data_IF_829679117060
#
_entry.id   IF_829679117060
#
_cell.length_a   1.000
_cell.length_b   1.000
_cell.length_c   1.000
_cell.angle_alpha   90.00
_cell.angle_beta   90.00
_cell.angle_gamma   90.00
#
_symmetry.space_group_name_H-M   'P 1'
#
loop_
_entity.id
_entity.type
_entity.pdbx_description
1 polymer ?
#
# COMPACT_ATOMS: atom_id res chain seq x y z
N UNK A 1 23.84 3.24 -13.95
CA UNK A 1 22.79 4.15 -13.49
C UNK A 1 23.64 4.73 -12.38
N UNK A 2 24.43 4.75 -11.31
CA UNK A 2 25.33 5.50 -10.69
C UNK A 2 25.86 6.60 -11.16
N UNK A 3 26.67 5.97 -12.14
CA UNK A 3 27.37 7.14 -12.84
C UNK A 3 26.48 8.12 -13.86
N UNK A 4 25.40 7.75 -14.17
CA UNK A 4 25.05 9.20 -14.71
C UNK A 4 24.28 10.01 -13.61
N UNK A 5 23.83 9.23 -12.61
CA UNK A 5 23.03 9.96 -11.19
C UNK A 5 24.11 11.01 -10.53
N UNK A 6 25.77 10.78 -10.78
CA UNK A 6 26.57 11.45 -10.40
C UNK A 6 26.90 12.24 -11.00
N UNK A 7 27.00 11.90 -12.32
CA UNK A 7 27.43 13.20 -13.69
C UNK A 7 26.63 14.41 -13.43
N UNK A 8 25.09 13.95 -13.38
CA UNK A 8 24.46 14.48 -13.14
C UNK A 8 23.88 15.87 -12.34
N UNK A 9 24.37 15.14 -11.16
CA UNK A 9 24.29 15.98 -9.89
C UNK A 9 25.51 17.01 -9.77
N UNK A 10 26.93 16.13 -10.23
CA UNK A 10 27.91 17.20 -10.18
C UNK A 10 27.87 18.81 -11.21
N UNK A 11 26.84 17.93 -12.13
CA UNK A 11 26.74 18.96 -13.46
C UNK A 11 25.32 20.51 -12.61
N UNK A 12 24.56 19.70 -12.11
CA UNK A 12 23.73 20.87 -11.54
C UNK A 12 23.69 21.18 -10.19
N UNK A 13 24.56 20.50 -9.46
CA UNK A 13 24.47 21.05 -7.95
C UNK A 13 25.83 21.17 -7.00
N UNK A 14 26.59 20.34 -7.73
CA UNK A 14 28.04 20.36 -6.95
C UNK A 14 28.92 19.19 -6.62
N UNK A 15 29.91 19.25 -6.65
CA UNK A 15 30.88 17.77 -6.53
C UNK A 15 30.43 17.10 -5.60
N UNK A 16 30.36 15.37 -5.62
CA UNK A 16 29.50 15.09 -4.78
C UNK A 16 30.63 14.13 -4.02
N UNK A 17 30.22 13.99 -3.06
CA UNK A 17 31.11 13.51 -1.72
C UNK A 17 30.99 12.16 -1.59
N UNK A 18 29.60 11.45 -1.53
CA UNK A 18 28.87 10.50 -1.68
C UNK A 18 27.61 9.85 -2.37
N UNK A 19 27.75 8.91 -2.97
CA UNK A 19 26.17 8.34 -3.32
C UNK A 19 26.42 6.90 -2.91
N UNK A 20 25.36 6.81 -2.89
CA UNK A 20 24.94 5.01 -2.19
C UNK A 20 23.85 4.48 -2.07
N UNK A 21 23.36 3.88 -2.71
CA UNK A 21 22.35 2.69 -3.27
C UNK A 21 21.85 2.34 -1.77
N UNK A 22 20.31 2.71 -1.73
CA UNK A 22 19.69 2.37 -0.43
C UNK A 22 19.11 1.22 -1.13
N UNK A 23 19.31 0.05 0.28
CA UNK A 23 18.97 -1.72 0.32
C UNK A 23 17.45 -1.55 0.54
N UNK A 24 16.31 -1.12 -0.31
CA UNK A 24 14.55 -1.07 -0.88
C UNK A 24 13.93 -1.38 -2.20
N UNK A 25 13.37 -1.43 -2.40
CA UNK A 25 12.50 -2.33 -3.77
C UNK A 25 12.28 -0.84 -4.18
N UNK A 26 12.23 0.09 -4.40
CA UNK A 26 12.21 1.31 -5.22
C UNK A 26 13.64 1.70 -5.21
N UNK A 27 14.11 2.14 -6.61
CA UNK A 27 15.40 2.54 -6.53
C UNK A 27 15.59 3.90 -5.61
N UNK A 28 16.71 4.20 -4.76
CA UNK A 28 16.95 5.09 -4.29
C UNK A 28 18.11 4.97 -3.71
N UNK A 29 19.11 6.72 -3.73
CA UNK A 29 20.46 6.74 -3.34
C UNK A 29 20.33 8.27 -2.90
N UNK A 30 21.40 7.92 -1.61
CA UNK A 30 21.20 9.22 -0.50
C UNK A 30 23.10 9.21 -1.46
N UNK A 31 22.60 10.81 -1.17
CA UNK A 31 23.98 11.80 -2.01
C UNK A 31 24.27 12.16 -1.20
N UNK A 32 25.53 12.96 -0.92
CA UNK A 32 26.03 14.28 -0.30
C UNK A 32 26.99 15.20 -1.26
N UNK A 33 26.39 16.19 -1.81
CA UNK A 33 27.03 17.21 -2.46
C UNK A 33 27.21 18.52 -1.96
N UNK A 34 28.56 18.65 -1.76
CA UNK A 34 28.73 20.40 -1.44
C UNK A 34 28.36 21.30 -2.77
N UNK A 35 27.75 22.18 -2.27
CA UNK A 35 27.46 23.58 -2.81
C UNK A 35 28.17 24.95 -1.97
N UNK A 36 28.56 25.68 -2.45
CA UNK A 36 29.16 27.08 -1.69
C UNK A 36 29.45 26.84 -0.24
N UNK A 37 30.56 25.71 -0.50
CA UNK A 37 31.09 25.59 0.82
C UNK A 37 30.17 24.71 1.93
N UNK A 38 29.12 24.17 1.52
CA UNK A 38 27.98 23.80 2.78
C UNK A 38 28.15 21.79 1.80
N UNK A 39 27.73 21.22 2.41
CA UNK A 39 27.01 19.81 2.53
C UNK A 39 25.35 20.13 2.10
N UNK A 40 25.11 19.63 1.36
CA UNK A 40 23.78 19.00 0.56
C UNK A 40 23.63 17.71 0.70
N UNK A 41 22.38 17.52 1.96
CA UNK A 41 22.30 16.07 1.77
C UNK A 41 21.25 15.78 1.08
N UNK A 42 21.10 14.63 0.18
CA UNK A 42 19.92 14.52 -0.92
C UNK A 42 19.44 12.77 -1.04
N UNK A 43 18.28 13.37 -1.47
CA UNK A 43 17.82 11.76 -1.49
C UNK A 43 17.51 11.41 -3.36
N UNK A 44 17.95 10.55 -4.29
CA UNK A 44 17.48 10.75 -5.44
C UNK A 44 16.62 9.32 -5.18
N UNK A 45 15.42 10.56 -5.86
CA UNK A 45 13.72 8.84 -5.70
C UNK A 45 13.92 8.34 -7.39
N UNK A 46 14.01 7.39 -7.91
CA UNK A 46 13.97 6.46 -8.89
C UNK A 46 12.77 6.32 -9.36
N UNK A 47 12.79 5.86 -10.91
CA UNK A 47 11.24 5.37 -11.15
C UNK A 47 11.16 3.89 -10.60
N UNK A 48 9.83 3.59 -10.50
CA UNK A 48 9.60 1.93 -10.10
C UNK A 48 9.99 1.09 -11.43
N UNK A 49 10.47 -0.47 -10.92
CA UNK A 49 10.98 -1.10 -11.77
C UNK A 49 10.16 -2.49 -12.00
N UNK A 50 8.76 -2.23 -11.08
CA UNK A 50 8.03 -3.53 -11.24
C UNK A 50 6.41 -3.46 -11.91
N UNK A 51 6.06 -2.15 -12.09
CA UNK A 51 5.32 -1.56 -12.77
C UNK A 51 5.35 -0.22 -13.03
N UNK A 52 4.65 0.48 -14.16
CA UNK A 52 4.83 2.01 -13.82
C UNK A 52 4.34 3.06 -13.57
N UNK A 53 3.60 2.68 -12.22
CA UNK A 53 2.57 3.22 -11.98
C UNK A 53 1.51 3.89 -11.96
N UNK A 54 0.30 4.29 -11.73
CA UNK A 54 -0.69 4.77 -11.75
C UNK A 54 -0.29 6.05 -12.07
N UNK A 55 0.32 7.11 -10.99
CA UNK A 55 0.38 8.45 -11.40
C UNK A 55 1.94 7.92 -11.61
N UNK A 56 2.79 8.31 -12.65
CA UNK A 56 4.51 8.70 -13.12
C UNK A 56 4.42 9.49 -12.12
N UNK A 57 5.86 9.09 -12.43
CA UNK A 57 7.18 10.22 -11.29
C UNK A 57 7.28 11.05 -11.48
N UNK A 58 7.04 12.06 -12.41
CA UNK A 58 6.86 13.37 -13.17
C UNK A 58 5.46 13.97 -11.64
N UNK A 59 4.37 13.28 -11.75
CA UNK A 59 3.32 13.87 -11.11
C UNK A 59 3.82 13.57 -9.67
N UNK A 60 4.15 12.82 -8.82
CA UNK A 60 4.90 12.69 -7.82
C UNK A 60 5.88 14.09 -7.36
N UNK A 61 6.30 14.20 -8.12
CA UNK A 61 7.53 15.48 -8.41
C UNK A 61 7.01 16.83 -8.19
N UNK A 62 5.97 17.09 -8.92
CA UNK A 62 4.99 17.99 -9.59
C UNK A 62 4.32 18.27 -8.19
N UNK A 63 3.41 17.28 -7.69
CA UNK A 63 2.72 17.58 -6.59
C UNK A 63 3.58 17.78 -5.34
N UNK A 64 4.90 17.04 -4.99
CA UNK A 64 5.73 17.80 -4.02
C UNK A 64 6.21 19.02 -4.57
N UNK A 65 6.70 19.68 -5.44
CA UNK A 65 7.23 20.56 -5.77
C UNK A 65 5.94 22.09 -5.10
N UNK A 66 4.65 21.84 -5.89
CA UNK A 66 4.00 22.37 -5.75
C UNK A 66 3.26 22.57 -4.27
N UNK A 67 3.16 21.43 -2.82
CA UNK A 67 3.23 21.51 -2.00
C UNK A 67 4.23 22.40 -0.97
N UNK A 68 5.70 21.98 -0.97
CA UNK A 68 7.19 22.71 -0.85
C UNK A 68 6.93 23.95 -1.00
N UNK A 69 6.28 24.61 -2.05
CA UNK A 69 5.98 26.37 -2.73
C UNK A 69 5.08 26.89 -1.70
N UNK A 70 3.80 25.95 -1.24
CA UNK A 70 2.67 26.58 -0.34
C UNK A 70 3.08 26.42 1.16
N UNK A 71 4.41 25.92 1.34
CA UNK A 71 4.86 25.87 3.06
C UNK A 71 4.37 24.71 3.64
N UNK A 72 3.85 23.39 2.64
CA UNK A 72 4.05 22.18 3.67
C UNK A 72 4.92 21.47 3.94
N UNK A 73 5.42 20.70 4.87
CA UNK A 73 6.40 20.71 5.04
C UNK A 73 6.57 18.64 4.26
N UNK A 74 7.20 19.27 3.43
CA UNK A 74 7.69 18.15 2.23
C UNK A 74 9.30 18.41 2.01
N UNK A 75 9.65 17.37 1.58
CA UNK A 75 11.29 17.48 0.75
C UNK A 75 11.47 18.65 -0.21
N UNK A 76 12.34 19.74 -0.43
CA UNK A 76 12.11 20.55 -1.54
C UNK A 76 13.08 19.53 -2.65
N UNK A 77 12.57 19.97 -3.68
CA UNK A 77 12.90 19.45 -4.90
C UNK A 77 13.83 20.35 -6.08
N UNK A 78 15.10 19.66 -5.91
CA UNK A 78 16.46 19.87 -6.89
C UNK A 78 16.19 20.19 -7.86
N UNK A 79 15.54 19.35 -8.77
CA UNK A 79 15.01 18.89 -10.27
C UNK A 79 15.10 17.23 -10.49
N UNK A 80 15.17 17.34 -12.09
CA UNK A 80 14.35 16.13 -12.41
C UNK A 80 16.04 15.36 -13.42
N UNK A 81 15.75 13.96 -13.14
CA UNK A 81 17.13 12.99 -14.02
C UNK A 81 16.13 12.26 -15.14
N UNK A 82 16.55 12.34 -16.45
CA UNK A 82 15.86 11.88 -17.82
C UNK A 82 16.59 10.78 -17.59
N UNK A 83 17.81 10.16 -16.91
CA UNK A 83 18.04 8.89 -17.54
C UNK A 83 19.11 8.49 -16.35
N UNK A 84 18.89 7.69 -15.28
CA UNK A 84 18.02 6.96 -15.45
C UNK A 84 16.57 7.62 -14.86
N UNK A 85 15.23 7.63 -15.38
CA UNK A 85 14.30 8.68 -14.29
C UNK A 85 13.91 8.41 -13.17
N UNK A 86 14.37 9.77 -12.59
CA UNK A 86 14.72 9.83 -11.16
C UNK A 86 14.40 11.59 -10.99
N UNK A 87 13.81 11.66 -9.70
CA UNK A 87 13.74 13.03 -9.31
C UNK A 87 14.80 13.73 -7.88
N UNK A 88 15.45 14.84 -7.68
CA UNK A 88 16.64 14.93 -6.52
C UNK A 88 16.12 15.89 -5.56
N UNK A 89 15.77 15.33 -4.10
CA UNK A 89 14.94 16.07 -3.16
C UNK A 89 15.58 16.14 -1.89
N UNK A 90 15.73 16.95 -1.42
CA UNK A 90 16.21 16.97 0.18
C UNK A 90 16.44 15.81 0.90
N UNK A 91 17.44 14.85 1.45
CA UNK A 91 17.35 13.78 2.79
C UNK A 91 16.55 14.94 3.95
N UNK A 92 15.76 14.38 4.06
CA UNK A 92 14.35 15.04 5.36
C UNK A 92 15.09 13.78 6.80
N UNK A 93 15.93 14.76 7.47
CA UNK A 93 16.18 14.08 9.44
C UNK A 93 14.60 13.79 9.73
N UNK A 94 14.93 13.48 11.12
CA UNK A 94 14.02 12.30 11.37
C UNK A 94 13.95 10.76 11.79
N UNK A 95 12.92 10.44 12.42
CA UNK A 95 12.52 9.07 12.41
C UNK A 95 11.03 8.53 11.55
N UNK A 96 10.93 7.38 11.27
CA UNK A 96 9.61 6.81 10.74
C UNK A 96 8.97 6.55 11.25
N UNK A 97 8.99 6.14 12.94
CA UNK A 97 8.24 5.32 13.54
C UNK A 97 8.44 6.01 15.22
N UNK A 98 7.64 5.52 15.67
CA UNK A 98 7.78 5.97 17.61
C UNK A 98 8.74 4.94 18.85
N UNK A 99 9.38 4.75 17.78
CA UNK A 99 10.23 3.65 18.62
C UNK A 99 11.49 4.71 19.95
N UNK A 100 11.06 4.38 21.01
CA UNK A 100 11.43 5.10 22.09
C UNK A 100 11.00 6.19 22.08
N UNK A 101 9.56 6.49 21.93
CA UNK A 101 8.82 7.67 22.30
C UNK A 101 8.25 7.46 23.36
N UNK A 102 7.92 9.01 24.01
CA UNK A 102 6.63 8.50 25.24
C UNK A 102 5.60 8.70 24.32
N UNK A 103 4.20 8.09 25.19
CA UNK A 103 3.47 8.35 24.36
C UNK A 103 2.65 9.87 24.15
N UNK A 104 2.98 10.81 25.26
CA UNK A 104 3.12 12.22 25.26
C UNK A 104 4.04 12.61 24.08
N UNK A 105 5.12 12.39 23.68
CA UNK A 105 5.89 12.73 22.42
C UNK A 105 5.10 12.12 21.33
N UNK A 106 4.62 10.86 21.10
CA UNK A 106 3.56 10.47 19.69
C UNK A 106 2.27 11.33 19.54
N UNK A 107 2.05 11.36 20.38
CA UNK A 107 0.49 12.35 20.68
C UNK A 107 0.97 13.69 20.25
N UNK A 108 1.69 14.40 20.85
CA UNK A 108 2.37 15.64 20.12
C UNK A 108 2.77 15.91 18.31
N UNK A 109 3.10 14.56 18.04
CA UNK A 109 3.55 14.33 16.89
C UNK A 109 2.50 14.20 16.03
N UNK A 110 1.42 13.46 16.63
CA UNK A 110 0.13 12.92 16.04
C UNK A 110 -0.27 14.80 15.35
N UNK A 111 -0.53 15.67 16.86
CA UNK A 111 -1.31 16.47 16.62
C UNK A 111 -0.79 17.15 15.68
N UNK A 112 0.46 17.27 15.66
CA UNK A 112 1.37 18.37 14.30
C UNK A 112 0.91 17.52 13.42
N UNK A 113 0.81 16.47 12.96
CA UNK A 113 0.35 15.75 11.48
C UNK A 113 -0.89 16.28 11.38
N UNK A 114 -1.97 15.69 12.00
CA UNK A 114 -2.98 16.14 11.94
C UNK A 114 -3.45 18.17 11.46
N UNK A 115 -2.61 18.91 12.12
CA UNK A 115 -2.35 20.17 11.98
C UNK A 115 -1.83 20.15 10.47
N UNK A 116 -1.15 19.45 9.87
CA UNK A 116 -0.29 19.40 8.79
C UNK A 116 -0.72 18.91 7.35
N UNK A 117 -2.17 18.26 7.83
CA UNK A 117 -3.42 17.71 7.11
C UNK A 117 -4.35 18.34 6.97
N UNK A 118 -5.10 19.11 8.08
CA UNK A 118 -5.62 20.19 8.15
C UNK A 118 -5.18 21.56 6.84
N UNK A 119 -4.10 22.05 7.54
CA UNK A 119 -3.72 22.78 6.26
C UNK A 119 -3.73 22.45 5.21
N UNK A 120 -3.06 21.52 4.64
CA UNK A 120 -3.16 21.07 3.06
C UNK A 120 -4.43 20.31 2.95
N UNK A 121 -5.37 20.41 3.40
CA UNK A 121 -6.87 20.09 2.92
C UNK A 121 -7.45 21.34 2.87
N UNK A 122 -6.80 22.50 3.39
CA UNK A 122 -7.23 23.82 2.89
C UNK A 122 -6.96 24.95 2.08
N UNK A 123 -5.83 24.34 1.52
CA UNK A 123 -5.03 24.96 -0.01
C UNK A 123 -6.48 24.70 -1.01
N UNK A 124 -6.20 25.93 -1.54
CA UNK A 124 -7.11 26.28 -3.02
C UNK A 124 -6.36 24.95 -4.19
N UNK A 125 -7.64 23.91 -4.25
CA UNK A 125 -6.80 23.03 -5.40
C UNK A 125 -6.45 23.86 -7.17
N UNK A 126 -7.44 24.87 -7.33
CA UNK A 126 -7.04 25.26 -8.71
C UNK A 126 -5.42 25.61 -9.31
N UNK A 127 -4.70 26.36 -8.64
CA UNK A 127 -3.15 25.84 -8.71
C UNK A 127 -2.18 25.01 -9.14
N UNK A 128 -3.14 23.51 -8.27
CA UNK A 128 -2.38 22.15 -8.87
C UNK A 128 -3.04 21.94 -9.90
N UNK A 129 -4.51 21.97 -10.35
CA UNK A 129 -5.41 21.45 -10.98
C UNK A 129 -4.56 22.32 -12.23
N UNK A 130 -4.71 23.85 -12.70
CA UNK A 130 -3.67 24.60 -13.32
C UNK A 130 -2.18 23.82 -13.68
N UNK A 131 -1.71 23.26 -13.04
CA UNK A 131 -0.42 22.42 -12.82
C UNK A 131 -0.22 21.42 -13.69
N UNK A 132 -2.00 20.88 -13.66
CA UNK A 132 -1.40 19.51 -14.06
C UNK A 132 -1.79 18.43 -13.17
N UNK A 133 -1.88 18.55 -11.67
CA UNK A 133 -2.32 17.64 -10.89
C UNK A 133 -3.68 16.99 -11.19
N UNK A 134 -3.65 15.98 -11.24
CA UNK A 134 -5.04 14.90 -11.82
C UNK A 134 -6.15 14.75 -10.34
N UNK A 135 -7.36 14.85 -10.92
CA UNK A 135 -7.85 13.56 -10.10
C UNK A 135 -7.67 12.01 -9.71
N UNK A 136 -7.47 11.62 -8.56
CA UNK A 136 -7.46 10.53 -8.32
C UNK A 136 -8.59 9.67 -7.84
N UNK A 137 -8.10 8.45 -6.84
CA UNK A 137 -8.76 7.52 -6.33
C UNK A 137 -9.09 6.46 -7.04
N UNK A 138 -9.56 5.49 -6.45
CA UNK A 138 -10.11 4.34 -7.04
C UNK A 138 -10.37 4.31 -8.25
N UNK A 139 -10.64 5.00 -8.83
CA UNK A 139 -11.39 5.11 -10.57
C UNK A 139 -10.07 4.86 -11.11
N UNK A 140 -9.07 5.42 -10.78
CA UNK A 140 -7.84 5.69 -11.44
C UNK A 140 -7.20 4.67 -11.50
N UNK A 141 -6.96 3.57 -10.50
CA UNK A 141 -6.79 1.91 -10.20
C UNK A 141 -7.74 1.34 -11.26
N UNK A 142 -8.72 1.61 -11.19
CA UNK A 142 -9.74 0.63 -11.76
C UNK A 142 -9.24 0.56 -13.28
N UNK A 143 -8.92 1.55 -13.69
CA UNK A 143 -8.61 2.03 -15.40
C UNK A 143 -7.67 0.88 -15.93
N UNK A 144 -6.71 1.47 -14.74
CA UNK A 144 -4.93 0.83 -14.60
C UNK A 144 -5.30 -0.83 -14.95
N UNK A 145 -5.98 -1.42 -13.98
CA UNK A 145 -5.89 -2.63 -13.66
C UNK A 145 -6.94 -3.19 -15.18
N UNK A 146 -8.01 -2.26 -15.29
CA UNK A 146 -8.68 -3.10 -16.74
C UNK A 146 -7.49 -3.39 -18.08
N UNK A 147 -7.21 -2.33 -17.79
CA UNK A 147 -6.12 -2.25 -19.12
C UNK A 147 -4.82 -3.24 -19.07
N UNK A 148 -5.01 -3.56 -17.69
CA UNK A 148 -3.82 -4.51 -17.57
C UNK A 148 -3.81 -5.92 -17.23
N UNK A 149 -5.22 -6.42 -16.64
CA UNK A 149 -5.66 -7.56 -16.12
C UNK A 149 -4.97 -8.78 -17.15
N UNK A 150 -4.58 -9.82 -17.00
CA UNK A 150 -4.19 -10.75 -17.25
C UNK A 150 -4.72 -12.14 -17.01
N UNK A 151 -5.87 -12.38 -15.80
CA UNK A 151 -5.91 -13.66 -15.44
C UNK A 151 -7.54 -13.00 -14.87
N UNK A 152 -8.58 -13.91 -14.46
CA UNK A 152 -9.63 -13.57 -12.95
C UNK A 152 -9.21 -13.12 -11.71
N UNK A 153 -9.80 -12.21 -11.31
CA UNK A 153 -9.62 -11.69 -10.03
C UNK A 153 -10.86 -11.47 -9.72
N UNK A 154 -11.75 -12.35 -9.19
CA UNK A 154 -12.79 -12.76 -8.85
C UNK A 154 -13.20 -11.83 -7.46
N UNK A 155 -12.24 -11.37 -6.29
CA UNK A 155 -12.39 -10.88 -5.58
C UNK A 155 -12.52 -9.17 -5.64
N UNK A 156 -11.20 -8.97 -6.59
CA UNK A 156 -11.81 -7.57 -7.24
C UNK A 156 -12.46 -6.85 -8.09
N UNK A 157 -13.26 -7.60 -8.82
CA UNK A 157 -14.33 -7.49 -9.50
C UNK A 157 -15.98 -7.73 -8.64
N UNK A 158 -15.95 -8.16 -7.40
CA UNK A 158 -16.35 -8.37 -6.19
C UNK A 158 -16.69 -6.88 -5.94
N UNK A 159 -15.75 -6.45 -5.24
CA UNK A 159 -14.92 -5.16 -4.48
C UNK A 159 -15.42 -3.72 -5.21
N UNK A 160 -14.70 -3.60 -6.71
CA UNK A 160 -15.70 -2.96 -7.52
C UNK A 160 -16.78 -2.83 -7.94
N UNK A 161 -17.52 -4.10 -8.00
CA UNK A 161 -19.04 -4.16 -8.14
C UNK A 161 -19.91 -3.06 -7.09
N UNK A 162 -19.37 -3.48 -5.84
CA UNK A 162 -19.78 -3.16 -4.58
C UNK A 162 -19.34 -2.06 -4.68
N UNK A 163 -18.48 -1.17 -4.90
CA UNK A 163 -18.58 0.62 -4.89
C UNK A 163 -19.36 1.24 -5.98
N UNK A 164 -19.46 0.38 -7.53
CA UNK A 164 -20.22 0.83 -8.24
C UNK A 164 -21.98 0.80 -7.57
N UNK A 165 -22.36 -0.16 -6.55
CA UNK A 165 -23.65 -0.23 -6.30
C UNK A 165 -24.10 0.65 -4.99
N UNK A 166 -22.37 1.11 -4.25
CA UNK A 166 -23.01 1.75 -3.22
C UNK A 166 -21.85 3.10 -3.35
N UNK A 167 -22.33 4.23 -3.85
CA UNK A 167 -21.31 5.39 -4.30
C UNK A 167 -21.01 6.41 -3.02
N UNK A 168 -20.07 6.96 -3.08
CA UNK A 168 -20.02 7.87 -1.98
C UNK A 168 -20.41 8.90 -2.47
N UNK A 169 -21.83 9.65 -2.26
CA UNK A 169 -21.84 11.12 -2.82
C UNK A 169 -20.82 12.08 -2.64
N UNK A 170 -20.74 12.63 -3.85
CA UNK A 170 -19.49 13.82 -3.63
C UNK A 170 -20.31 15.44 -2.65
N UNK A 171 -19.36 15.41 -1.81
CA UNK A 171 -19.99 16.18 -1.14
C UNK A 171 -19.32 17.52 -1.19
N UNK A 172 -19.15 17.64 -2.20
CA UNK A 172 -18.19 19.24 -2.59
C UNK A 172 -17.07 19.39 -2.10
N UNK A 173 -16.29 18.80 -1.62
CA UNK A 173 -15.01 18.83 -0.98
C UNK A 173 -13.79 18.15 -1.80
N UNK A 174 -12.97 19.26 -2.24
CA UNK A 174 -12.15 18.78 -3.26
C UNK A 174 -10.86 19.65 -2.22
N UNK A 175 -9.93 18.82 -2.41
CA UNK A 175 -8.34 19.40 -1.76
C UNK A 175 -7.35 18.16 -2.06
N UNK A 176 -6.50 18.96 -1.98
CA UNK A 176 -5.18 18.26 -2.40
C UNK A 176 -4.74 17.06 -1.26
N UNK A 177 -4.73 15.46 -1.85
CA UNK A 177 -4.82 14.64 -0.63
C UNK A 177 -3.21 13.81 -1.05
N UNK A 178 -2.80 13.31 0.05
CA UNK A 178 -1.48 12.46 0.09
C UNK A 178 -1.58 10.98 -0.41
N UNK A 179 -2.96 10.32 0.45
CA UNK A 179 -3.91 8.94 -0.02
C UNK A 179 -3.58 7.65 0.74
N UNK A 180 -1.90 8.01 0.08
CA UNK A 180 -0.82 7.22 1.19
C UNK A 180 -0.60 7.59 2.33
N UNK A 181 -1.42 8.46 3.23
CA UNK A 181 -0.91 9.05 4.34
C UNK A 181 -0.29 8.50 5.57
N UNK A 182 -0.01 9.03 6.46
CA UNK A 182 0.93 8.27 8.08
C UNK A 182 2.32 8.10 7.67
N UNK A 183 2.94 9.00 6.12
CA UNK A 183 4.22 8.36 6.31
C UNK A 183 4.93 9.94 6.03
N UNK A 184 5.72 10.04 7.32
CA UNK A 184 6.11 11.14 7.95
C UNK A 184 7.91 10.74 8.14
N UNK A 185 8.56 12.02 8.71
CA UNK A 185 9.36 11.99 9.49
C UNK A 185 9.25 12.78 10.89
N UNK A 186 10.01 12.64 11.92
CA UNK A 186 9.32 13.62 13.28
C UNK A 186 10.77 13.36 13.94
N UNK A 187 10.82 14.86 14.78
CA UNK A 187 12.55 14.73 16.04
C UNK A 187 11.67 14.51 17.01
N UNK A 188 10.42 13.62 17.39
CA UNK A 188 9.67 13.36 18.69
C UNK A 188 8.90 14.07 19.64
N UNK A 189 8.86 15.93 18.24
CA UNK A 189 8.07 17.35 18.74
C UNK A 189 6.85 17.06 17.46
N UNK A 190 7.81 17.10 16.53
CA UNK A 190 6.86 17.77 15.32
C UNK A 190 7.22 17.08 14.27
N UNK A 191 6.59 16.99 13.01
CA UNK A 191 6.74 16.19 11.54
C UNK A 191 7.55 16.99 10.66
N UNK A 192 8.70 16.54 10.58
CA UNK A 192 9.51 17.21 9.32
C UNK A 192 9.47 17.31 8.15
N UNK A 193 8.97 16.25 7.86
CA UNK A 193 8.57 16.11 6.49
C UNK A 193 7.46 15.12 6.40
N UNK A 194 6.36 15.26 5.53
CA UNK A 194 5.73 14.59 5.04
C UNK A 194 5.79 12.96 4.04
N UNK A 195 6.22 12.58 3.57
CA UNK A 195 6.59 11.47 2.55
C UNK A 195 5.88 10.68 1.86
N UNK A 196 6.13 10.28 1.01
CA UNK A 196 6.03 9.05 -0.01
C UNK A 196 4.47 9.40 -0.58
N UNK A 197 4.78 10.63 -1.67
CA UNK A 197 3.87 11.18 -2.06
C UNK A 197 3.37 10.66 -3.70
N UNK A 198 3.69 9.64 -3.72
CA UNK A 198 3.17 8.78 -5.60
C UNK A 198 2.00 8.55 -5.33
N UNK A 199 0.85 8.91 -4.55
CA UNK A 199 -0.28 8.48 -4.68
C UNK A 199 -1.28 10.03 -4.39
N UNK A 200 -0.01 11.15 -4.36
CA UNK A 200 -1.58 12.28 -3.82
C UNK A 200 -2.22 12.87 -5.36
N UNK A 201 -3.02 13.53 -4.69
CA UNK A 201 -3.92 13.68 -6.54
C UNK A 201 -4.60 15.11 -5.51
N UNK A 202 -5.75 15.27 -6.13
CA UNK A 202 -6.82 16.19 -6.12
C UNK A 202 -7.90 15.09 -6.01
N UNK A 203 -8.94 14.98 -4.58
CA UNK A 203 -9.32 14.43 -3.61
C UNK A 203 -10.21 14.70 -2.54
N UNK A 204 -11.23 13.69 -2.15
CA UNK A 204 -11.55 14.43 -0.64
C UNK A 204 -11.00 14.04 0.22
N UNK A 205 -10.72 15.20 1.10
CA UNK A 205 -9.91 14.91 2.43
C UNK A 205 -9.99 14.03 3.59
N UNK A 206 -11.11 13.09 3.41
CA UNK A 206 -11.55 11.88 4.52
C UNK A 206 -10.87 10.80 3.71
N UNK A 207 -10.48 10.85 2.57
CA UNK A 207 -9.23 9.95 1.75
C UNK A 207 -7.76 9.35 2.86
N UNK A 208 -7.22 10.83 3.17
CA UNK A 208 -5.79 11.22 3.73
C UNK A 208 -6.51 10.45 5.76
N UNK A 209 -7.62 10.50 5.94
CA UNK A 209 -8.03 10.20 7.23
C UNK A 209 -8.05 8.54 6.91
N UNK A 210 -8.93 7.93 6.45
CA UNK A 210 -8.92 6.58 6.09
C UNK A 210 -7.73 6.05 5.91
N UNK A 211 -6.75 6.08 5.20
CA UNK A 211 -5.71 5.64 5.08
C UNK A 211 -4.73 5.50 5.91
N UNK A 212 -4.46 6.41 6.43
CA UNK A 212 -3.41 6.45 8.10
C UNK A 212 -4.07 4.97 8.85
N UNK A 213 -4.83 5.19 8.79
CA UNK A 213 -5.65 4.09 10.22
C UNK A 213 -5.24 2.76 9.58
N UNK A 214 -5.03 2.49 8.69
CA UNK A 214 -4.47 1.72 8.05
C UNK A 214 -3.18 0.61 8.10
N UNK A 215 -2.15 2.25 8.51
CA UNK A 215 -0.73 1.72 8.94
C UNK A 215 -0.29 2.10 10.12
N UNK A 216 -1.72 2.17 11.26
CA UNK A 216 -1.49 1.97 12.64
C UNK A 216 -1.39 0.84 13.09
N UNK A 217 -1.40 -0.10 12.32
CA UNK A 217 -1.32 -1.47 12.60
C UNK A 217 0.07 -1.79 12.79
N UNK A 218 0.83 -0.96 11.98
CA UNK A 218 2.62 -1.60 11.89
C UNK A 218 3.19 -0.04 12.56
N UNK A 219 3.01 0.87 13.23
CA UNK A 219 3.53 1.93 13.65
C UNK A 219 2.52 2.22 14.80
N UNK A 220 1.56 1.79 15.22
CA UNK A 220 1.01 2.36 16.31
C UNK A 220 1.03 3.61 16.83
N UNK A 221 -0.29 4.53 15.60
CA UNK A 221 -0.03 6.31 16.36
C UNK A 221 -0.71 6.79 17.09
N UNK A 222 -1.50 6.11 18.32
CA UNK A 222 -2.51 6.10 18.93
C UNK A 222 -4.08 5.76 19.08
N UNK A 223 -4.92 6.45 19.41
CA UNK A 223 -6.31 6.29 19.71
C UNK A 223 -7.28 7.54 18.48
N UNK A 224 -7.52 6.78 17.53
CA UNK A 224 -8.21 7.46 16.48
C UNK A 224 -9.71 7.73 16.74
N UNK A 225 -9.94 8.12 17.49
CA UNK A 225 -10.98 8.80 17.87
C UNK A 225 -10.45 9.93 18.15
N UNK A 226 -9.90 10.10 19.42
CA UNK A 226 -9.23 11.12 19.74
C UNK A 226 -8.66 12.27 18.73
N UNK A 227 -7.63 11.32 17.45
CA UNK A 227 -7.52 11.52 16.73
C UNK A 227 -8.53 12.36 15.56
N UNK A 228 -9.67 12.02 14.88
CA UNK A 228 -10.82 11.91 14.52
C UNK A 228 -10.88 13.37 15.23
N UNK A 229 -11.26 13.37 16.48
CA UNK A 229 -11.74 14.65 16.85
C UNK A 229 -11.21 15.75 16.82
N UNK A 230 -9.68 15.53 16.75
CA UNK A 230 -8.77 16.83 17.10
C UNK A 230 -8.32 17.79 15.32
N UNK A 231 -8.76 16.37 14.56
CA UNK A 231 -8.71 17.12 12.62
C UNK A 231 -10.23 18.05 12.87
N UNK A 232 -11.01 17.63 13.65
CA UNK A 232 -12.22 18.46 13.31
C UNK A 232 -12.08 19.70 13.79
N UNK A 233 -11.67 19.91 14.94
CA UNK A 233 -11.30 20.82 15.79
C UNK A 233 -10.46 22.02 14.83
N UNK A 234 -8.98 21.08 14.44
CA UNK A 234 -8.62 22.15 13.45
C UNK A 234 -9.07 22.21 12.09
N UNK A 235 -9.68 21.37 11.66
CA UNK A 235 -10.14 22.05 10.19
C UNK A 235 -11.39 22.74 10.28
N UNK A 236 -11.92 22.58 11.54
CA UNK A 236 -13.33 23.52 11.80
C UNK A 236 -15.04 22.14 10.90
N UNK A 237 -14.58 21.49 10.37
CA UNK A 237 -14.84 20.21 9.68
C UNK A 237 -15.54 19.18 10.59
N UNK A 238 -16.87 18.37 10.05
CA UNK A 238 -17.33 17.23 10.84
C UNK A 238 -16.34 16.03 10.05
N UNK A 239 -16.08 15.19 10.82
CA UNK A 239 -15.51 13.72 10.23
C UNK A 239 -16.70 12.76 10.09
N UNK A 240 -16.94 12.61 9.13
CA UNK A 240 -17.75 11.50 8.36
C UNK A 240 -17.29 10.10 8.61
N UNK A 241 -17.55 9.17 9.85
CA UNK A 241 -17.02 8.02 10.16
C UNK A 241 -17.90 6.98 8.54
N UNK A 242 -18.95 7.40 8.02
CA UNK A 242 -19.16 6.24 7.37
C UNK A 242 -18.53 6.54 5.98
N UNK A 243 -17.84 7.60 5.72
CA UNK A 243 -17.33 8.46 4.53
C UNK A 243 -15.68 7.75 4.93
N UNK A 244 -15.39 8.18 5.98
CA UNK A 244 -14.12 7.46 6.05
C UNK A 244 -13.94 5.94 6.16
N UNK A 245 -14.99 5.02 6.61
CA UNK A 245 -15.48 3.58 6.05
C UNK A 245 -15.42 3.33 4.61
N UNK A 246 -15.73 4.15 3.68
CA UNK A 246 -16.29 3.86 2.19
C UNK A 246 -14.44 3.64 2.07
N UNK A 247 -14.16 5.13 2.41
CA UNK A 247 -12.78 5.50 1.47
C UNK A 247 -11.69 4.92 2.06
N UNK A 248 -11.89 4.43 3.07
CA UNK A 248 -11.26 3.02 3.94
C UNK A 248 -10.84 1.79 2.87
N UNK A 249 -12.18 1.23 2.45
CA UNK A 249 -11.98 -0.14 1.45
C UNK A 249 -11.99 0.56 0.27
N UNK A 250 -12.09 1.82 -0.46
CA UNK A 250 -11.60 2.14 -1.31
C UNK A 250 -10.31 1.99 -1.42
N UNK A 251 -9.52 2.23 -0.65
CA UNK A 251 -8.06 2.75 -0.20
C UNK A 251 -7.68 1.20 -0.77
N UNK A 252 -8.30 0.10 -0.18
CA UNK A 252 -7.46 -1.16 0.36
C UNK A 252 -7.86 -2.18 -0.93
N UNK A 253 -8.27 -1.44 -1.65
CA UNK A 253 -7.80 -2.22 -3.26
C UNK A 253 -6.79 -1.89 -4.07
N UNK A 254 -6.35 -0.76 -3.86
CA UNK A 254 -5.16 0.16 -4.95
C UNK A 254 -4.16 -1.04 -4.78
N UNK A 255 -3.56 -1.84 -3.78
CA UNK A 255 -2.69 -2.09 -3.89
C UNK A 255 -3.02 -3.53 -4.84
N UNK A 256 -4.10 -4.45 -4.81
CA UNK A 256 -4.31 -5.31 -5.90
C UNK A 256 -4.50 -4.79 -7.43
N UNK A 257 -5.33 -3.97 -7.55
CA UNK A 257 -5.60 -3.27 -8.70
C UNK A 257 -4.14 -2.84 -9.41
N UNK A 258 -3.41 -2.59 -8.39
CA UNK A 258 -2.09 -1.92 -9.21
C UNK A 258 -1.00 -2.62 -9.55
N UNK A 259 -0.89 -4.02 -8.58
CA UNK A 259 0.01 -5.32 -8.64
C UNK A 259 -0.30 -6.15 -9.46
N UNK A 260 -2.06 -6.50 -9.99
CA UNK A 260 -2.35 -7.74 -10.57
C UNK A 260 -1.82 -8.38 -11.72
N UNK A 261 -1.15 -7.11 -12.41
CA UNK A 261 -0.18 -8.08 -14.02
C UNK A 261 1.21 -7.93 -13.55
N UNK A 262 1.57 -7.75 -12.36
CA UNK A 262 2.71 -7.79 -11.54
C UNK A 262 2.78 -9.25 -10.94
N UNK A 263 2.03 -9.66 -9.96
CA UNK A 263 1.71 -10.72 -9.57
C UNK A 263 1.18 -11.84 -10.50
N UNK A 264 0.64 -11.88 -11.50
CA UNK A 264 0.15 -12.33 -12.94
C UNK A 264 1.28 -13.21 -13.51
N UNK A 265 2.60 -12.14 -13.91
CA UNK A 265 3.72 -12.06 -15.10
C UNK A 265 4.83 -11.44 -13.87
N UNK A 266 5.43 -11.52 -13.18
CA UNK A 266 6.15 -11.02 -12.64
C UNK A 266 7.47 -10.81 -13.19
N UNK A 267 8.01 -9.47 -13.58
CA UNK A 267 9.18 -9.52 -14.13
C UNK A 267 10.22 -10.34 -13.19
N UNK A 268 11.33 -10.63 -13.79
CA UNK A 268 12.73 -10.81 -13.39
C UNK A 268 13.47 -10.15 -12.15
N UNK A 269 13.87 -10.63 -10.92
CA UNK A 269 14.33 -9.81 -10.39
C UNK A 269 13.33 -8.67 -9.47
N UNK A 270 12.34 -8.53 -9.71
CA UNK A 270 10.83 -8.10 -8.94
C UNK A 270 11.13 -8.20 -7.33
N UNK A 271 10.21 -7.49 -6.56
CA UNK A 271 9.94 -7.43 -5.12
C UNK A 271 8.70 -8.41 -5.02
N UNK A 272 8.43 -9.85 -5.60
CA UNK A 272 7.34 -10.73 -5.72
C UNK A 272 6.31 -10.63 -4.49
N UNK A 273 7.51 -11.10 -3.48
CA UNK A 273 6.93 -11.22 -2.21
C UNK A 273 6.29 -10.25 -1.25
N UNK A 274 7.13 -8.47 -1.56
CA UNK A 274 6.61 -7.26 -1.34
C UNK A 274 5.53 -7.33 -1.64
N UNK A 275 4.62 -7.34 -2.56
CA UNK A 275 4.04 -7.00 -3.69
C UNK A 275 2.56 -8.07 -2.96
N UNK A 276 3.05 -9.20 -3.41
CA UNK A 276 1.88 -10.11 -2.75
C UNK A 276 1.56 -10.06 -1.53
N UNK A 277 2.93 -9.48 -0.41
CA UNK A 277 2.18 -9.62 1.04
C UNK A 277 1.45 -8.63 1.35
N UNK A 278 1.68 -7.12 0.27
CA UNK A 278 0.71 -5.80 0.69
C UNK A 278 -0.41 -6.34 -0.15
N UNK A 279 -0.59 -7.32 -1.50
CA UNK A 279 -2.14 -6.93 -1.65
C UNK A 279 -2.52 -8.20 -0.63
N UNK A 280 -2.25 -8.96 0.13
CA UNK A 280 -3.00 -10.33 0.77
C UNK A 280 -3.37 -9.33 2.16
N UNK A 281 -2.74 -8.36 2.85
CA UNK A 281 -2.92 -7.80 3.54
C UNK A 281 -3.89 -6.94 3.95
N UNK A 282 -3.84 -5.75 2.60
CA UNK A 282 -5.33 -5.08 2.21
C UNK A 282 -6.55 -5.54 1.63
N UNK A 283 -6.45 -6.87 0.78
CA UNK A 283 -7.82 -8.04 0.97
C UNK A 283 -8.16 -8.02 2.03
N UNK A 284 -7.81 -8.53 3.03
CA UNK A 284 -8.10 -8.60 4.22
C UNK A 284 -8.61 -7.83 4.88
N UNK A 285 -8.53 -6.70 4.62
CA UNK A 285 -9.09 -5.29 5.74
C UNK A 285 -10.15 -4.92 4.30
N UNK A 286 -10.29 -4.77 3.43
CA UNK A 286 -10.89 -5.04 2.27
C UNK A 286 -12.44 -6.00 2.67
N UNK A 287 -12.32 -6.99 2.66
CA UNK A 287 -13.37 -8.23 3.01
C UNK A 287 -13.73 -7.92 4.58
N UNK A 288 -13.09 -7.53 5.57
CA UNK A 288 -13.19 -7.26 6.83
C UNK A 288 -14.17 -5.59 6.83
N UNK A 289 -14.02 -4.81 5.72
CA UNK A 289 -14.82 -3.39 5.90
C UNK A 289 -16.45 -3.95 5.14
N UNK A 290 -15.97 -5.07 4.35
CA UNK A 290 -17.15 -4.92 3.82
C UNK A 290 -18.33 -5.76 4.83
N UNK A 291 -17.93 -7.19 5.43
CA UNK A 291 -18.21 -7.21 6.45
C UNK A 291 -18.47 -6.69 7.63
N UNK A 292 -18.03 -5.51 7.51
CA UNK A 292 -18.89 -4.45 9.14
C UNK A 292 -20.14 -3.87 7.84
N UNK A 293 -19.87 -3.57 6.59
CA UNK A 293 -20.85 -2.69 6.26
C UNK A 293 -22.13 -3.34 5.97
N UNK A 294 -22.19 -4.73 5.84
CA UNK A 294 -23.27 -5.69 5.68
C UNK A 294 -23.55 -6.37 6.76
N UNK A 295 -22.99 -6.29 7.98
CA UNK A 295 -23.17 -6.37 9.36
C UNK A 295 -23.10 -8.58 9.50
N UNK A 296 -21.95 -8.73 8.37
CA UNK A 296 -21.75 -9.90 8.63
C UNK A 296 -20.35 -11.10 9.50
N UNK A 297 -20.78 -11.28 10.84
CA UNK A 297 -19.62 -11.81 11.08
C UNK A 297 -18.56 -12.69 10.76
N UNK A 298 -17.73 -12.20 10.49
CA UNK A 298 -16.06 -13.04 10.20
C UNK A 298 -15.21 -13.85 11.25
N UNK A 299 -15.05 -15.48 10.79
CA UNK A 299 -14.88 -16.31 11.42
C UNK A 299 -13.68 -17.00 10.18
N UNK A 300 -12.24 -16.94 11.44
CA UNK A 300 -10.97 -17.73 10.50
C UNK A 300 -11.03 -19.11 10.61
N UNK A 301 -11.27 -19.61 9.09
CA UNK A 301 -10.79 -21.25 9.03
C UNK A 301 -9.98 -21.18 9.53
N UNK A 302 -10.43 -22.79 10.14
CA UNK A 302 -9.44 -23.63 10.87
C UNK A 302 -8.16 -24.09 9.46
N UNK A 303 -7.24 -24.14 9.50
CA UNK A 303 -6.03 -24.26 8.74
C UNK A 303 -5.85 -25.77 8.56
N UNK A 304 -5.68 -26.22 7.15
CA UNK A 304 -5.64 -27.38 7.20
C UNK A 304 -4.28 -28.45 7.56
N UNK A 305 -4.16 -29.26 8.29
CA UNK A 305 -2.87 -30.11 8.75
C UNK A 305 -1.78 -30.09 7.71
N UNK A 306 -0.39 -30.14 8.37
CA UNK A 306 0.56 -29.68 7.40
C UNK A 306 0.67 -31.34 6.63
N UNK A 307 1.06 -31.90 5.26
CA UNK A 307 0.65 -32.95 4.60
C UNK A 307 2.24 -33.57 4.78
N UNK A 308 2.23 -34.36 4.99
CA UNK A 308 3.55 -35.55 4.90
C UNK A 308 4.56 -34.35 3.46
N UNK A 309 5.94 -34.50 4.03
CA UNK A 309 6.67 -33.75 3.49
C UNK A 309 6.85 -34.53 2.13
N UNK A 310 6.82 -33.82 0.97
CA UNK A 310 6.79 -34.02 -0.35
C UNK A 310 8.28 -34.10 -0.60
N UNK A 311 9.03 -34.78 -1.76
CA UNK A 311 9.82 -35.05 -2.27
C UNK A 311 11.11 -33.18 -2.26
N UNK A 312 9.79 -32.26 -2.57
CA UNK A 312 10.83 -30.82 -2.91
C UNK A 312 11.00 -30.52 -1.36
N UNK A 313 10.51 -31.23 0.20
CA UNK A 313 11.08 -30.63 1.11
C UNK A 313 12.07 -30.45 1.50
N UNK A 314 12.79 -31.31 1.22
CA UNK A 314 14.63 -31.50 1.27
C UNK A 314 15.38 -30.13 0.22
N UNK A 315 15.04 -30.07 -0.72
CA UNK A 315 16.09 -29.20 -1.76
C UNK A 315 15.12 -27.53 -1.63
N UNK A 316 13.71 -27.73 -0.81
CA UNK A 316 13.64 -26.64 -0.42
C UNK A 316 13.82 -25.80 0.90
N UNK A 317 13.92 -26.94 1.64
CA UNK A 317 14.84 -26.51 3.26
C UNK A 317 16.34 -26.24 3.15
N UNK A 318 17.01 -27.03 1.92
CA UNK A 318 18.53 -25.93 2.12
C UNK A 318 18.68 -25.03 1.49
N UNK A 319 17.14 -25.07 0.04
CA UNK A 319 17.24 -23.57 -0.27
C UNK A 319 16.93 -22.24 0.82
N UNK A 320 16.08 -22.40 1.72
CA UNK A 320 15.59 -21.78 2.65
C UNK A 320 16.97 -21.29 3.46
N UNK A 321 17.89 -22.74 4.12
CA UNK A 321 18.89 -22.48 4.98
C UNK A 321 20.16 -21.36 4.42
N UNK A 322 20.04 -22.05 2.69
CA UNK A 322 21.37 -20.94 2.44
C UNK A 322 21.08 -19.74 1.93
N UNK A 323 19.73 -19.30 2.22
CA UNK A 323 19.44 -17.91 1.51
C UNK A 323 19.45 -16.51 2.57
N UNK A 324 19.70 -17.88 3.91
CA UNK A 324 19.70 -17.05 5.46
C UNK A 324 20.95 -15.63 5.40
N UNK A 325 20.33 -14.62 5.05
CA UNK A 325 20.98 -13.88 4.81
C UNK A 325 20.69 -12.26 5.83
N UNK A 326 21.81 -11.58 5.65
CA UNK A 326 20.67 -9.84 6.15
C UNK A 326 21.01 -9.17 5.26
N UNK A 327 21.41 -9.34 3.95
CA UNK A 327 21.47 -8.83 2.47
C UNK A 327 20.13 -8.73 1.57
N UNK A 328 19.53 -7.32 1.45
CA UNK A 328 18.60 -7.07 1.23
C UNK A 328 17.65 -7.82 -0.47
N UNK A 329 18.79 -8.49 -1.37
CA UNK A 329 18.69 -9.43 -2.56
C UNK A 329 18.09 -11.07 -1.69
N UNK A 330 18.94 -11.14 -0.95
CA UNK A 330 18.96 -12.72 -0.63
C UNK A 330 17.85 -12.39 0.66
N UNK A 331 17.46 -11.29 1.15
CA UNK A 331 16.65 -11.65 2.09
C UNK A 331 15.34 -11.51 1.27
N UNK A 332 14.64 -11.08 0.18
CA UNK A 332 14.02 -11.31 -0.42
C UNK A 332 13.64 -12.61 -1.44
N UNK A 333 14.52 -13.37 -1.57
CA UNK A 333 14.65 -14.72 -2.58
C UNK A 333 14.55 -15.68 -0.92
N UNK A 334 14.58 -15.41 0.16
CA UNK A 334 14.76 -15.86 1.20
C UNK A 334 12.81 -15.93 1.74
N UNK A 335 12.73 -15.09 1.87
CA UNK A 335 10.70 -14.59 1.68
C UNK A 335 10.11 -15.42 0.75
N UNK A 336 10.43 -15.63 -0.64
CA UNK A 336 10.48 -16.55 -1.26
C UNK A 336 10.65 -17.88 -1.06
N UNK A 337 11.62 -18.53 -1.04
CA UNK A 337 12.03 -19.93 -0.48
C UNK A 337 11.30 -20.38 1.18
N UNK A 338 10.51 -19.28 1.59
CA UNK A 338 10.02 -19.75 3.03
C UNK A 338 8.28 -19.68 2.58
N UNK A 339 7.71 -18.82 1.53
CA UNK A 339 6.54 -19.03 1.00
C UNK A 339 6.50 -20.12 0.12
N UNK A 340 7.38 -20.65 -0.88
CA UNK A 340 7.31 -22.28 -1.25
C UNK A 340 7.55 -23.40 -0.60
N UNK A 341 7.72 -23.10 0.68
CA UNK A 341 8.05 -23.95 1.78
C UNK A 341 7.08 -24.18 2.48
N UNK A 342 6.08 -23.12 3.00
CA UNK A 342 4.78 -23.17 3.21
C UNK A 342 3.84 -23.62 2.50
N UNK A 343 3.89 -23.19 0.99
CA UNK A 343 2.84 -23.83 -0.20
C UNK A 343 3.17 -25.34 -0.38
N UNK A 344 4.08 -26.02 0.21
CA UNK A 344 4.40 -27.56 0.26
C UNK A 344 3.52 -28.32 1.36
N UNK A 345 3.80 -27.47 2.63
CA UNK A 345 2.75 -27.73 3.83
C UNK A 345 1.75 -27.79 3.43
N UNK A 346 0.96 -27.13 3.11
CA UNK A 346 -0.34 -26.93 2.86
C UNK A 346 -1.19 -26.21 2.25
N UNK A 347 -0.76 -25.61 1.37
CA UNK A 347 -0.95 -25.06 -0.02
C UNK A 347 -1.77 -26.12 -1.07
N UNK A 348 -1.56 -26.93 -1.21
CA UNK A 348 -2.46 -27.94 -1.70
C UNK A 348 -3.82 -28.22 -1.10
N UNK A 349 -3.92 -28.40 0.21
CA UNK A 349 -5.27 -28.49 1.28
C UNK A 349 -5.57 -26.91 0.96
N UNK A 350 -4.99 -25.73 1.19
CA UNK A 350 -5.77 -24.67 0.71
C UNK A 350 -6.28 -24.92 -0.18
N UNK A 351 -5.93 -24.84 -1.59
CA UNK A 351 -6.63 -25.32 -3.04
C UNK A 351 -7.74 -26.25 -3.14
N UNK A 352 -7.85 -27.25 -2.20
CA UNK A 352 -9.32 -28.39 -2.14
C UNK A 352 -10.18 -27.46 -1.54
N UNK A 353 -9.77 -27.28 -0.21
CA UNK A 353 -11.00 -26.48 1.00
C UNK A 353 -11.56 -25.16 0.05
N UNK A 354 -10.77 -24.55 -0.88
CA UNK A 354 -11.42 -23.30 -1.68
C UNK A 354 -12.01 -23.74 -3.02
N UNK A 355 -11.69 -24.86 -3.34
CA UNK A 355 -12.81 -25.40 -4.14
C UNK A 355 -14.04 -26.65 -3.59
N UNK A 356 -13.65 -26.86 -2.61
CA UNK A 356 -14.88 -27.11 -1.62
C UNK A 356 -16.14 -25.71 -1.68
N UNK A 357 -15.13 -24.86 -0.72
CA UNK A 357 -16.17 -23.55 -0.45
C UNK A 357 -16.96 -23.41 -2.13
N UNK A 358 -16.29 -23.31 -2.94
CA UNK A 358 -16.16 -22.91 -4.47
C UNK A 358 -18.11 -23.76 -4.81
N UNK A 359 -18.06 -25.06 -4.54
CA UNK A 359 -18.74 -25.80 -4.80
C UNK A 359 -20.01 -25.81 -4.22
N UNK A 360 -20.42 -25.09 -2.56
CA UNK A 360 -21.23 -25.16 -2.12
C UNK A 360 -22.69 -23.81 -2.89
N UNK A 361 -21.27 -22.76 -3.12
CA UNK A 361 -22.02 -21.42 -4.10
C UNK A 361 -22.07 -21.84 -4.84
N UNK A 362 -21.42 -22.60 -6.28
CA UNK A 362 -21.35 -22.54 -7.42
C UNK A 362 -22.64 -23.89 -7.79
N UNK A 363 -22.76 -24.41 -7.11
CA UNK A 363 -23.91 -26.20 -6.77
C UNK A 363 -22.87 -27.16 -7.79
N UNK A 364 -21.78 -27.03 -8.39
CA UNK A 364 -20.60 -28.06 -8.80
C UNK A 364 -19.49 -27.27 -8.20
N UNK A 365 -18.59 -28.93 -8.36
CA UNK A 365 -17.31 -28.15 -7.61
C UNK A 365 -15.94 -28.07 -9.16
N UNK A 366 -15.77 -26.92 -8.59
CA UNK A 366 -14.45 -26.96 -10.20
C UNK A 366 -13.14 -27.89 -10.00
N UNK A 367 -12.89 -28.22 -11.15
CA UNK A 367 -11.29 -29.06 -10.89
C UNK A 367 -10.35 -28.47 -10.90
N UNK A 368 -10.00 -27.01 -11.22
CA UNK A 368 -8.72 -26.51 -10.54
C UNK A 368 -9.09 -25.47 -10.37
N UNK A 369 -7.92 -24.39 -9.62
CA UNK A 369 -8.08 -23.18 -8.96
C UNK A 369 -8.24 -22.30 -10.05
N UNK A 370 -8.00 -22.17 -11.43
CA UNK A 370 -8.33 -21.38 -12.30
C UNK A 370 -9.92 -21.60 -13.09
N UNK A 371 -10.19 -22.64 -13.21
CA UNK A 371 -11.85 -23.21 -13.27
C UNK A 371 -12.68 -22.09 -11.77
N UNK A 372 -11.95 -22.61 -10.74
CA UNK A 372 -13.02 -21.71 -9.93
C UNK A 372 -12.77 -20.42 -9.79
N UNK A 373 -11.45 -19.43 -10.42
CA UNK A 373 -11.80 -18.20 -9.92
C UNK A 373 -12.20 -17.61 -11.18
N UNK A 374 -12.54 -18.55 -12.42
CA UNK A 374 -13.08 -18.02 -13.92
C UNK A 374 -14.71 -18.44 -13.29
N UNK A 375 -14.89 -18.99 -12.77
CA UNK A 375 -16.23 -19.41 -12.41
C UNK A 375 -16.85 -18.15 -11.46
N UNK A 376 -16.13 -18.15 -10.30
CA UNK A 376 -16.52 -17.22 -9.18
C UNK A 376 -16.36 -15.95 -10.08
N UNK A 377 -15.71 -15.16 -10.82
CA UNK A 377 -15.17 -14.02 -11.39
C UNK A 377 -16.94 -13.65 -12.14
N UNK A 378 -17.33 -14.95 -12.85
CA UNK A 378 -18.53 -15.28 -14.20
C UNK A 378 -19.39 -15.07 -12.96
N UNK A 379 -19.82 -15.55 -11.97
CA UNK A 379 -20.83 -15.30 -10.80
C UNK A 379 -20.98 -13.82 -10.42
N UNK A 380 -20.16 -13.71 -9.72
CA UNK A 380 -19.95 -11.91 -9.40
C UNK A 380 -20.13 -10.78 -9.94
N UNK A 381 -19.96 -11.03 -11.26
CA UNK A 381 -19.98 -9.92 -12.30
C UNK A 381 -21.46 -9.93 -12.98
N UNK A 382 -22.26 -11.32 -12.69
CA UNK A 382 -23.23 -11.20 -13.33
C UNK A 382 -24.39 -10.95 -11.71
N UNK A 383 -23.93 -10.83 -11.03
CA UNK A 383 -24.54 -10.86 -9.35
C UNK A 383 -24.99 -9.48 -9.16
N UNK A 384 -26.28 -9.04 -8.79
CA UNK A 384 -26.74 -7.50 -8.61
C UNK A 384 -26.60 -6.72 -7.07
N UNK A 385 -25.52 -7.97 -6.11
CA UNK A 385 -25.60 -7.82 -5.20
C UNK A 385 -26.45 -8.96 -3.93
N UNK A 386 -27.49 -9.68 -4.26
CA UNK A 386 -28.36 -10.54 -4.06
C UNK A 386 -27.43 -11.93 -2.50
N UNK A 387 -26.04 -12.11 -3.26
CA UNK A 387 -24.84 -12.93 -2.77
C UNK A 387 -24.39 -11.96 -1.73
N UNK A 388 -24.25 -10.99 -1.66
CA UNK A 388 -23.05 -10.05 -0.93
C UNK A 388 -22.57 -10.88 0.09
N UNK A 389 -24.09 -11.10 1.20
CA UNK A 389 -23.45 -11.67 2.44
C UNK A 389 -23.00 -13.37 2.47
N UNK A 390 -22.73 -13.83 1.46
CA UNK A 390 -22.31 -15.18 1.46
C UNK A 390 -21.23 -15.26 0.66
N UNK A 391 -21.13 -14.20 -0.18
CA UNK A 391 -19.71 -14.28 -0.99
C UNK A 391 -18.46 -13.45 0.17
N UNK A 392 -19.01 -12.41 1.01
CA UNK A 392 -18.40 -12.29 1.96
C UNK A 392 -17.55 -12.85 2.94
N UNK A 393 -17.94 -13.87 3.39
CA UNK A 393 -17.31 -15.24 4.32
C UNK A 393 -16.39 -15.80 3.43
N UNK A 394 -16.90 -16.40 2.33
CA UNK A 394 -16.42 -16.66 1.07
C UNK A 394 -14.69 -16.59 0.79
N UNK A 395 -14.78 -14.91 0.50
CA UNK A 395 -14.09 -14.22 0.24
C UNK A 395 -12.88 -14.59 1.05
N UNK A 396 -13.39 -13.80 2.39
CA UNK A 396 -12.57 -14.05 3.90
C UNK A 396 -11.85 -15.43 3.89
N UNK A 397 -12.51 -16.85 4.01
CA UNK A 397 -12.09 -17.82 3.85
C UNK A 397 -10.52 -18.24 2.98
N UNK A 398 -11.08 -17.57 1.76
CA UNK A 398 -9.53 -17.44 0.54
C UNK A 398 -9.12 -16.50 0.46
N UNK A 399 -9.08 -15.69 1.37
CA UNK A 399 -8.13 -14.44 1.81
C UNK A 399 -7.13 -14.96 2.79
N UNK A 400 -7.57 -15.53 4.05
CA UNK A 400 -7.21 -16.37 5.49
C UNK A 400 -6.14 -17.32 4.97
N UNK A 401 -6.37 -18.05 3.77
CA UNK A 401 -5.79 -19.12 3.89
C UNK A 401 -4.23 -18.73 2.67
N UNK A 402 -4.69 -17.78 1.71
CA UNK A 402 -4.29 -17.24 1.14
C UNK A 402 -2.66 -16.29 1.84
N UNK A 403 -3.14 -15.85 2.89
CA UNK A 403 -2.41 -14.77 3.89
C UNK A 403 -1.70 -15.64 4.83
N UNK A 404 -2.46 -17.31 4.77
CA UNK A 404 -1.55 -18.15 5.73
C UNK A 404 -0.16 -18.78 5.06
N UNK A 405 -0.13 -18.42 3.75
CA UNK A 405 1.03 -19.25 2.98
C UNK A 405 1.87 -18.65 2.71
N UNK A 406 1.77 -16.63 3.52
CA UNK A 406 2.67 -16.10 3.17
C UNK A 406 4.14 -16.44 3.97
N UNK A 407 4.45 -17.51 4.88
CA UNK A 407 5.88 -17.57 5.74
C UNK A 407 5.18 -18.34 6.92
N UNK A 408 5.63 -19.55 7.19
CA UNK A 408 5.78 -19.93 8.80
C UNK A 408 4.66 -19.54 9.26
N UNK A 409 3.89 -20.61 10.04
CA UNK A 409 2.30 -20.26 11.26
C UNK A 409 3.49 -19.59 12.48
N UNK A 410 2.76 -18.24 12.36
CA UNK A 410 2.86 -17.42 13.59
C UNK A 410 3.90 -16.67 13.49
N UNK A 411 4.50 -16.27 12.20
CA UNK A 411 5.18 -15.07 11.92
C UNK A 411 4.88 -14.22 11.54
N UNK A 412 5.36 -12.77 11.36
CA UNK A 412 4.98 -11.59 11.11
C UNK A 412 4.44 -11.17 10.07
N UNK A 413 4.92 -12.44 8.76
CA UNK A 413 4.01 -12.44 7.67
C UNK A 413 2.87 -13.40 7.75
N UNK A 414 2.59 -13.82 8.88
CA UNK A 414 0.79 -14.62 8.83
C UNK A 414 0.15 -14.20 10.16
N UNK A 415 0.84 -13.16 10.85
CA UNK A 415 -0.31 -12.06 12.08
C UNK A 415 -0.76 -11.44 11.14
N UNK A 416 -2.80 -10.58 11.18
CA UNK A 416 -2.80 -10.35 10.72
C UNK A 416 -3.81 -9.41 12.27
N UNK A 417 -3.56 -7.89 12.09
CA UNK A 417 -4.27 -7.39 13.20
C UNK A 417 -5.68 -6.47 12.45
N UNK A 418 -6.60 -6.67 13.03
CA UNK A 418 -7.75 -5.86 12.63
C UNK A 418 -7.15 -4.26 13.13
N UNK A 419 -8.18 -3.82 12.41
CA UNK A 419 -8.03 -1.85 12.61
C UNK A 419 -9.00 -1.51 13.81
N UNK A 420 -8.49 -0.60 14.31
CA UNK A 420 -9.00 0.05 15.76
C UNK A 420 -10.51 0.31 15.45
N UNK A 421 -11.72 0.14 16.01
CA UNK A 421 -13.01 0.68 16.01
C UNK A 421 -13.32 1.97 16.21
N UNK A 422 -13.78 2.89 15.19
CA UNK A 422 -14.06 4.01 15.43
C UNK A 422 -15.18 4.97 15.58
N UNK A 423 -16.11 3.53 15.25
CA UNK A 423 -17.64 4.45 15.10
C UNK A 423 -18.30 3.80 16.25
#
# INVERSE_FOLDING_TARGET
MESLIRTWLEQNLGPVERLERQARWRPVWFADVVRDGRTLELCVRGDRTDYPGVFPLEHEMLVQSLMHERGVPVAGVHGWIDEPRAFVIDRVPGQPDFAGCTEAQRDAVMDDYLRILAELHALDVAPFEAAGVRRGGVAAYERWYRASKKRPDPFMEFCLGWLRRHPLDARGRESVVVWDSGQFHHDGQRVTAVLDLELAHIGDPLMDLAAFRMRDTIIGYGDFRRMYAKYEELSGRPVDAEAVAHHHFAFTLTNQLAFHAALADPPPGSDYMTNLQWCNETNLFAVEALADFLGVPLEAPELPAAAEPSAAAVPTRHLVESLRSGDYELRRLFRLARHLQRFDEIGRACVEADLDDLAVLLGRRPRTWQEGDAALEEFVVADDGAHDKDLVPLFHRRLWRAHQLMGPAGSAMTTHHRLQDVG
#
